data_IF_457546080734
#
_entry.id   IF_457546080734
#
_cell.length_a   1.000
_cell.length_b   1.000
_cell.length_c   1.000
_cell.angle_alpha   90.00
_cell.angle_beta   90.00
_cell.angle_gamma   90.00
#
_symmetry.space_group_name_H-M   'P 1'
#
loop_
_entity.id
_entity.type
_entity.pdbx_description
1 polymer ?
#
# COMPACT_ATOMS: atom_id res chain seq x y z
N UNK A 1 8.95 5.63 29.98
CA UNK A 1 9.45 5.64 28.23
C UNK A 1 8.30 6.19 27.54
N UNK A 2 7.43 7.41 27.50
CA UNK A 2 6.37 7.51 26.82
C UNK A 2 7.08 9.02 25.71
N UNK A 3 7.72 9.21 24.63
CA UNK A 3 7.77 10.69 24.59
C UNK A 3 9.00 10.46 23.00
N UNK A 4 8.34 9.83 22.05
CA UNK A 4 8.33 10.51 20.58
C UNK A 4 7.31 11.15 20.32
N UNK A 5 7.26 12.61 20.23
CA UNK A 5 7.16 13.19 19.57
C UNK A 5 6.17 12.69 18.36
N UNK A 6 5.48 13.16 18.00
CA UNK A 6 4.72 13.01 16.42
C UNK A 6 5.65 13.68 15.57
N UNK A 7 6.27 13.11 14.64
CA UNK A 7 7.44 13.11 13.97
C UNK A 7 6.71 13.36 12.10
N UNK A 8 6.18 14.78 11.87
CA UNK A 8 5.25 15.35 10.84
C UNK A 8 6.22 14.07 9.18
N UNK A 9 7.42 14.22 9.79
CA UNK A 9 8.57 13.68 8.41
C UNK A 9 8.15 12.45 8.38
N UNK A 10 8.57 11.35 9.47
CA UNK A 10 7.97 10.04 9.61
C UNK A 10 6.38 9.29 8.55
N UNK A 11 6.05 10.87 9.11
CA UNK A 11 4.23 10.42 8.62
C UNK A 11 4.15 10.26 7.18
N UNK A 12 5.41 12.02 6.76
CA UNK A 12 5.60 12.01 5.09
C UNK A 12 6.03 10.82 4.36
N UNK A 13 7.38 9.82 4.60
CA UNK A 13 7.59 8.99 4.36
C UNK A 13 6.97 7.77 4.26
N UNK A 14 6.08 7.42 5.51
CA UNK A 14 5.16 6.47 5.59
C UNK A 14 3.82 6.63 4.68
N UNK A 15 3.15 7.97 4.22
CA UNK A 15 2.07 8.16 3.29
C UNK A 15 2.72 7.90 1.93
N UNK A 16 4.12 7.89 1.34
CA UNK A 16 4.20 7.84 0.23
C UNK A 16 4.69 6.01 0.24
N UNK A 17 5.13 5.30 1.11
CA UNK A 17 5.28 4.27 1.06
C UNK A 17 4.12 3.61 1.07
N UNK A 18 2.97 3.88 1.61
CA UNK A 18 1.91 3.25 1.85
C UNK A 18 1.18 3.49 0.45
N UNK A 19 1.15 4.82 -0.33
CA UNK A 19 0.57 4.87 -1.75
C UNK A 19 1.34 4.17 -2.55
N UNK A 20 2.38 3.95 -2.67
CA UNK A 20 3.03 3.01 -3.39
C UNK A 20 2.82 1.63 -2.95
N UNK A 21 2.64 1.00 -2.24
CA UNK A 21 2.22 -0.42 -2.12
C UNK A 21 0.34 -0.58 -2.06
N UNK A 22 -0.41 0.36 -2.15
CA UNK A 22 -1.60 0.34 -2.42
C UNK A 22 -1.80 0.23 -4.16
N UNK A 23 -0.53 1.19 -5.41
CA UNK A 23 -0.36 1.05 -6.61
C UNK A 23 -0.06 -0.70 -6.61
N UNK A 24 0.69 -0.80 -5.97
CA UNK A 24 0.69 -2.26 -6.04
C UNK A 24 0.34 -3.49 -6.14
N UNK A 25 -0.76 -3.43 -4.75
CA UNK A 25 -1.28 -4.30 -4.71
C UNK A 25 -3.10 -4.05 -5.61
N UNK A 26 -3.23 -2.91 -6.36
CA UNK A 26 -4.13 -2.89 -6.91
C UNK A 26 -3.99 -3.69 -8.52
N UNK A 27 -2.79 -3.82 -8.62
CA UNK A 27 -2.08 -4.30 -9.92
C UNK A 27 -2.11 -5.53 -10.00
N UNK A 28 -1.81 -6.10 -9.10
CA UNK A 28 -1.68 -7.73 -8.48
C UNK A 28 -3.28 -7.94 -8.16
N UNK A 29 -4.05 -7.28 -7.76
CA UNK A 29 -5.67 -8.30 -7.31
C UNK A 29 -6.38 -7.91 -8.82
N UNK A 30 -6.17 -7.18 -9.63
CA UNK A 30 -6.44 -6.48 -10.88
C UNK A 30 -6.48 -7.92 -11.72
N UNK A 31 -4.98 -8.43 -12.06
CA UNK A 31 -4.56 -9.58 -12.45
C UNK A 31 -5.05 -10.93 -12.11
N UNK A 32 -5.05 -10.94 -10.64
CA UNK A 32 -5.77 -12.13 -9.99
C UNK A 32 -7.37 -12.40 -10.39
N UNK A 33 -7.95 -11.60 -10.47
CA UNK A 33 -9.24 -11.64 -10.86
C UNK A 33 -9.42 -11.40 -12.22
N UNK A 34 -8.49 -11.39 -13.44
CA UNK A 34 -8.42 -11.05 -14.67
C UNK A 34 -8.05 -12.99 -14.69
N UNK A 35 -6.55 -13.36 -13.74
CA UNK A 35 -6.81 -14.76 -14.32
C UNK A 35 -7.97 -15.93 -13.85
N UNK A 36 -8.60 -15.58 -12.71
CA UNK A 36 -9.90 -15.99 -12.35
C UNK A 36 -11.18 -16.20 -13.06
N UNK A 37 -11.26 -14.82 -13.92
CA UNK A 37 -12.51 -14.77 -14.95
C UNK A 37 -11.94 -15.71 -15.86
N UNK A 38 -10.67 -16.05 -16.36
CA UNK A 38 -10.36 -16.62 -17.59
C UNK A 38 -10.35 -18.03 -17.21
N UNK A 39 -10.53 -18.72 -16.20
CA UNK A 39 -10.48 -19.95 -15.39
C UNK A 39 -12.20 -20.70 -15.17
N UNK A 40 -12.94 -19.61 -14.93
CA UNK A 40 -14.68 -19.50 -15.85
C UNK A 40 -14.77 -19.95 -16.70
#
# INVERSE_FOLDING_TARGET
MLGSGFKAERLRVNLRLVINRLKLLEKKKTELAQKARKEI
#
